data_IF_732383777201
#
_entry.id   IF_732383777201
#
_cell.length_a   1.000
_cell.length_b   1.000
_cell.length_c   1.000
_cell.angle_alpha   90.00
_cell.angle_beta   90.00
_cell.angle_gamma   90.00
#
_symmetry.space_group_name_H-M   'P 1'
#
loop_
_entity.id
_entity.type
_entity.pdbx_description
1 polymer ?
#
# COMPACT_ATOMS: atom_id res chain seq x y z
N UNK A 1 -7.21 7.78 40.56
CA UNK A 1 -5.77 7.88 39.94
C UNK A 1 -5.67 7.07 39.10
N UNK A 2 -5.24 5.43 39.12
CA UNK A 2 -5.01 4.74 38.02
C UNK A 2 -6.21 4.64 37.39
N UNK A 3 -7.60 4.37 37.25
CA UNK A 3 -8.60 4.08 36.74
C UNK A 3 -8.22 5.49 34.86
N UNK A 4 -8.27 7.05 35.80
CA UNK A 4 -8.37 7.94 34.88
C UNK A 4 -6.42 7.60 34.18
N UNK A 5 -5.99 7.05 34.74
CA UNK A 5 -4.92 7.12 33.76
C UNK A 5 -5.47 6.28 32.70
N UNK A 6 -5.27 4.75 32.94
CA UNK A 6 -6.27 3.77 32.38
C UNK A 6 -6.82 4.28 30.97
N UNK A 7 -7.95 5.35 31.59
CA UNK A 7 -8.63 5.75 30.47
C UNK A 7 -7.78 6.68 29.75
N UNK A 8 -7.13 7.79 30.09
CA UNK A 8 -6.56 8.33 29.01
C UNK A 8 -5.50 8.13 28.42
N UNK A 9 -4.92 6.45 28.77
CA UNK A 9 -4.34 5.94 28.00
C UNK A 9 -4.69 5.25 27.00
N UNK A 10 -5.79 4.66 26.88
CA UNK A 10 -6.45 3.90 26.09
C UNK A 10 -7.35 4.81 25.07
N UNK A 11 -7.62 6.26 25.67
CA UNK A 11 -8.16 7.43 24.50
C UNK A 11 -6.51 7.50 23.54
N UNK A 12 -5.42 7.59 23.83
CA UNK A 12 -4.38 8.19 23.11
C UNK A 12 -4.09 6.93 22.08
N UNK A 13 -4.48 5.51 22.46
CA UNK A 13 -4.37 4.14 21.61
C UNK A 13 -5.73 4.37 20.11
N UNK A 14 -6.79 5.03 21.00
CA UNK A 14 -7.86 4.99 19.99
C UNK A 14 -7.42 5.82 18.47
N UNK A 15 -6.83 6.57 18.73
CA UNK A 15 -6.59 7.34 17.42
C UNK A 15 -6.74 7.06 16.42
N UNK A 16 -7.45 7.30 15.11
CA UNK A 16 -6.76 6.76 13.81
C UNK A 16 -5.68 6.74 13.67
N UNK A 17 -4.81 5.60 13.60
CA UNK A 17 -3.62 5.70 12.59
C UNK A 17 -4.35 6.22 11.20
N UNK A 18 -3.65 7.13 10.95
CA UNK A 18 -3.99 7.54 9.21
C UNK A 18 -2.46 6.81 8.77
N UNK A 19 -3.25 5.51 8.04
CA UNK A 19 -3.07 4.76 6.73
C UNK A 19 -2.16 5.81 6.30
N UNK A 20 -0.64 5.69 5.90
CA UNK A 20 0.34 6.46 4.66
C UNK A 20 -0.54 6.02 3.19
N UNK A 21 -1.19 6.47 2.75
CA UNK A 21 -1.79 6.25 1.16
C UNK A 21 -1.08 6.21 0.50
N UNK A 22 -1.34 5.68 -1.11
CA UNK A 22 -0.26 5.32 -1.64
C UNK A 22 0.75 6.23 -2.18
N UNK A 23 0.82 7.45 -2.15
CA UNK A 23 1.56 8.47 -1.88
C UNK A 23 2.97 8.13 -1.45
N UNK A 24 2.70 7.65 -0.06
CA UNK A 24 3.87 7.65 0.99
C UNK A 24 4.44 6.19 0.62
N UNK A 25 3.83 5.71 0.14
CA UNK A 25 4.57 4.20 -0.02
C UNK A 25 5.51 4.32 -1.23
N UNK A 26 5.27 5.11 -2.12
CA UNK A 26 6.14 5.22 -3.07
C UNK A 26 7.29 6.34 -2.57
N UNK A 27 7.12 7.34 -2.16
CA UNK A 27 8.05 8.18 -1.46
C UNK A 27 9.17 7.65 -0.42
N UNK A 28 8.47 6.73 -0.09
CA UNK A 28 9.71 5.69 1.05
C UNK A 28 10.66 4.88 0.63
N UNK A 29 10.05 3.76 -0.64
CA UNK A 29 10.62 3.49 -1.13
C UNK A 29 11.45 4.07 -2.10
N UNK A 30 11.39 5.06 -2.45
CA UNK A 30 12.38 6.00 -3.51
C UNK A 30 13.32 6.49 -2.31
N UNK A 31 13.17 7.12 -1.23
CA UNK A 31 14.04 7.45 -0.31
C UNK A 31 15.26 5.86 0.40
N UNK A 32 14.47 5.26 -0.02
CA UNK A 32 15.16 3.65 0.64
C UNK A 32 16.18 3.23 0.11
N UNK A 33 16.07 3.50 -1.52
CA UNK A 33 17.21 3.39 -2.33
C UNK A 33 18.72 4.08 -2.11
N UNK A 34 18.57 5.19 -1.73
CA UNK A 34 19.47 6.11 -1.09
C UNK A 34 20.59 5.66 -0.09
N UNK A 35 19.27 4.98 0.88
CA UNK A 35 20.01 4.87 2.45
C UNK A 35 20.91 3.12 2.09
N UNK A 36 20.88 2.86 1.04
CA UNK A 36 21.35 1.54 0.56
C UNK A 36 22.95 1.49 0.45
N UNK A 37 23.47 0.66 1.14
CA UNK A 37 25.29 0.43 1.21
C UNK A 37 25.77 0.47 -0.63
N UNK A 38 26.49 1.27 -1.05
CA UNK A 38 26.97 1.67 -2.20
C UNK A 38 26.93 0.55 -3.35
N UNK A 39 27.26 -0.59 -2.68
CA UNK A 39 27.70 -1.76 -3.92
C UNK A 39 26.20 -2.21 -4.02
N UNK A 40 24.79 -2.08 -3.27
CA UNK A 40 23.63 -2.43 -3.52
C UNK A 40 23.29 -1.50 -4.94
N UNK A 41 23.45 -0.26 -4.20
CA UNK A 41 23.03 1.03 -5.18
C UNK A 41 23.48 0.76 -6.52
N UNK A 42 24.34 0.25 -6.78
CA UNK A 42 24.31 0.31 -8.36
C UNK A 42 23.15 -0.53 -9.21
N UNK A 43 22.55 -1.71 -8.19
CA UNK A 43 21.59 -2.82 -8.83
C UNK A 43 20.12 -1.83 -8.59
N UNK A 44 19.72 -1.14 -7.72
CA UNK A 44 18.76 -0.19 -7.09
C UNK A 44 18.57 1.19 -7.53
N UNK A 45 18.92 1.78 -7.57
CA UNK A 45 19.50 3.07 -8.24
C UNK A 45 19.14 3.25 -9.61
N UNK A 46 19.83 2.99 -10.91
CA UNK A 46 18.49 2.57 -12.19
C UNK A 46 17.22 2.16 -11.98
N UNK A 47 16.67 1.23 -11.27
CA UNK A 47 15.23 0.48 -11.15
C UNK A 47 14.71 0.95 -10.08
N UNK A 48 15.05 2.23 -9.47
CA UNK A 48 14.06 2.99 -8.55
C UNK A 48 12.40 3.54 -9.20
N UNK A 49 12.38 3.95 -10.68
CA UNK A 49 10.87 4.25 -10.09
C UNK A 49 9.96 2.69 -10.74
N UNK A 50 10.68 1.97 -11.28
CA UNK A 50 9.89 0.46 -10.78
C UNK A 50 9.85 0.37 -9.94
N UNK A 51 10.66 0.41 -8.32
CA UNK A 51 9.98 0.33 -7.10
C UNK A 51 9.35 1.07 -6.98
N UNK A 52 9.44 2.60 -7.04
CA UNK A 52 8.31 3.44 -6.49
C UNK A 52 6.84 2.72 -7.15
N UNK A 53 6.61 2.63 -8.48
CA UNK A 53 5.00 2.14 -9.23
C UNK A 53 4.79 1.13 -8.45
N UNK A 54 5.77 0.09 -8.37
CA UNK A 54 5.53 -1.31 -7.49
C UNK A 54 4.90 -1.29 -5.84
N UNK A 55 5.86 -0.17 -5.55
CA UNK A 55 5.36 -0.23 -3.85
C UNK A 55 4.12 -0.11 -3.08
N UNK A 56 2.97 -0.24 -4.17
CA UNK A 56 1.87 -0.01 -3.78
C UNK A 56 1.18 -1.31 -4.08
N UNK A 57 1.51 -2.26 -4.85
CA UNK A 57 1.09 -3.07 -5.48
C UNK A 57 1.04 -4.47 -4.04
N UNK A 58 1.04 -4.64 -3.11
CA UNK A 58 1.05 -5.22 -2.12
C UNK A 58 -0.86 -4.72 -1.55
N UNK A 59 -0.67 -3.38 -1.28
CA UNK A 59 -1.79 -2.90 -1.25
C UNK A 59 -3.27 -3.17 -2.00
N UNK A 60 -2.97 -2.52 -3.20
CA UNK A 60 -3.94 -2.59 -4.08
C UNK A 60 -4.11 -4.21 -4.50
N UNK A 61 -3.72 -5.17 -4.41
CA UNK A 61 -4.19 -6.72 -4.03
C UNK A 61 -5.01 -6.73 -3.31
N UNK A 62 -5.18 -5.97 -1.93
CA UNK A 62 -6.24 -5.84 -1.26
C UNK A 62 -7.88 -5.68 -1.79
N UNK A 63 -7.90 -4.97 -2.55
CA UNK A 63 -8.73 -4.26 -3.04
C UNK A 63 -9.29 -5.47 -4.22
N UNK A 64 -8.32 -5.96 -4.99
CA UNK A 64 -8.74 -6.99 -5.96
C UNK A 64 -9.30 -8.05 -5.42
N UNK A 65 -9.19 -8.63 -4.55
CA UNK A 65 -9.99 -9.69 -3.66
C UNK A 65 -11.08 -9.40 -2.90
N UNK A 66 -12.12 -8.54 -3.32
CA UNK A 66 -13.65 -8.30 -3.11
C UNK A 66 -13.58 -9.99 -2.28
N UNK A 67 -13.94 -9.92 -1.53
CA UNK A 67 -14.09 -11.02 -0.15
C UNK A 67 -15.77 -11.43 -1.02
N UNK A 68 -15.35 -13.14 -1.63
CA UNK A 68 -16.59 -13.33 -1.84
C UNK A 68 -18.04 -13.89 -0.98
N UNK A 69 -18.28 -13.16 -0.41
CA UNK A 69 -19.39 -13.01 0.57
C UNK A 69 -20.66 -12.14 0.29
N UNK A 70 -21.03 -11.44 -0.90
CA UNK A 70 -21.87 -10.78 -1.59
C UNK A 70 -22.42 -11.00 -2.31
N UNK A 71 -22.17 -12.44 -3.09
CA UNK A 71 -23.32 -12.30 -4.24
C UNK A 71 -24.38 -12.91 -4.12
N UNK A 72 -25.76 -12.33 -3.44
CA UNK A 72 -26.81 -12.87 -3.48
C UNK A 72 -27.75 -11.06 -3.32
N UNK A 73 -27.23 -10.38 -3.79
CA UNK A 73 -27.92 -9.01 -4.56
C UNK A 73 -28.58 -8.64 -5.93
N UNK A 74 -29.22 -9.09 -6.70
CA UNK A 74 -29.31 -8.59 -7.93
C UNK A 74 -29.57 -7.14 -8.27
N UNK A 75 -28.24 -6.36 -8.31
CA UNK A 75 -28.89 -4.96 -8.79
C UNK A 75 -27.22 -3.53 -8.74
N UNK A 76 -26.18 -4.40 -7.83
CA UNK A 76 -25.07 -3.50 -8.08
C UNK A 76 -23.92 -3.20 -8.57
N UNK A 77 -24.19 -2.27 -9.86
CA UNK A 77 -23.36 -2.16 -11.19
C UNK A 77 -22.16 -3.13 -11.13
N UNK A 78 -21.55 -3.40 -12.07
CA UNK A 78 -20.20 -3.99 -12.06
C UNK A 78 -19.22 -2.68 -11.89
N UNK A 79 -18.53 -2.26 -11.45
CA UNK A 79 -17.44 -1.44 -11.00
C UNK A 79 -16.74 -1.26 -12.00
N UNK A 80 -16.64 -0.39 -12.81
CA UNK A 80 -15.77 -0.69 -14.26
C UNK A 80 -14.55 -1.18 -14.98
N UNK A 81 -14.24 -2.12 -15.52
CA UNK A 81 -12.98 -2.97 -15.89
C UNK A 81 -12.48 -2.33 -16.52
N UNK A 82 -11.74 -1.05 -16.46
CA UNK A 82 -10.85 0.17 -17.28
C UNK A 82 -9.81 -0.07 -16.62
N UNK A 83 -8.96 0.04 -15.03
CA UNK A 83 -8.01 0.15 -14.30
C UNK A 83 -7.12 -1.37 -14.56
N UNK A 84 -7.46 -2.41 -14.83
CA UNK A 84 -6.73 -3.61 -14.81
C UNK A 84 -6.17 -4.20 -15.88
N UNK A 85 -5.44 -3.10 -16.53
CA UNK A 85 -4.23 -3.37 -17.38
C UNK A 85 -3.22 -3.28 -16.60
N UNK A 86 -2.78 -4.54 -15.97
CA UNK A 86 -1.42 -4.62 -15.17
C UNK A 86 -0.66 -5.29 -16.44
N UNK A 87 -0.04 -4.36 -17.21
CA UNK A 87 1.23 -5.01 -18.50
C UNK A 87 2.33 -5.41 -17.48
N UNK A 88 2.28 -6.68 -17.51
CA UNK A 88 3.69 -7.16 -17.32
C UNK A 88 4.34 -7.02 -18.01
N UNK A 89 5.73 -6.78 -17.50
CA UNK A 89 6.84 -6.44 -18.10
C UNK A 89 7.46 -7.69 -18.67
N UNK A 90 7.05 -7.29 -20.21
CA UNK A 90 7.98 -8.70 -20.46
C UNK A 90 9.56 -8.47 -20.77
N UNK A 91 10.45 -8.83 -19.97
CA UNK A 91 11.96 -8.71 -19.76
C UNK A 91 11.85 -9.63 -21.31
N UNK A 92 13.00 -8.57 -22.11
CA UNK A 92 13.71 -9.68 -23.34
C UNK A 92 15.24 -8.86 -22.44
#
# INVERSE_FOLDING_TARGET
>A
MRKIVISVVCIMLAMPCFSWGFFAHRKINYYAVFLLPPEMMVFYKPNVGFLEEHAVDPDKRRYLVQAPLFGILPGSMPVSRSSARYHKPSFR
#
